data_IF_945335839742
#
_entry.id   IF_945335839742
#
_cell.length_a   1.000
_cell.length_b   1.000
_cell.length_c   1.000
_cell.angle_alpha   90.00
_cell.angle_beta   90.00
_cell.angle_gamma   90.00
#
_symmetry.space_group_name_H-M   'P 1'
#
loop_
_entity.id
_entity.type
_entity.pdbx_description
1 polymer ?
#
# COMPACT_ATOMS: atom_id res chain seq x y z
N UNK A 1 -24.67 0.74 22.73
CA UNK A 1 -23.43 1.26 21.96
C UNK A 1 -22.73 0.25 21.58
N UNK A 2 -22.64 -0.60 19.39
CA UNK A 2 -21.41 -1.37 19.46
C UNK A 2 -20.08 -0.79 19.40
N UNK A 3 -19.02 -1.31 20.26
CA UNK A 3 -17.89 -0.99 20.45
C UNK A 3 -16.93 -1.51 18.94
N UNK A 4 -16.57 -0.63 18.49
CA UNK A 4 -15.87 -0.77 16.81
C UNK A 4 -14.62 -1.53 16.87
N UNK A 5 -15.16 -2.79 16.87
CA UNK A 5 -13.34 -3.90 16.52
C UNK A 5 -12.66 -3.46 16.05
N UNK A 6 -11.96 -2.33 16.57
CA UNK A 6 -10.47 -2.26 15.98
C UNK A 6 -9.49 -3.32 15.54
N UNK A 7 -9.94 -3.63 14.10
CA UNK A 7 -8.87 -4.99 13.69
C UNK A 7 -7.74 -4.14 13.76
N UNK A 8 -6.82 -5.01 15.12
CA UNK A 8 -5.41 -4.38 14.97
C UNK A 8 -4.26 -3.92 13.81
N UNK A 9 -4.94 -4.99 12.78
CA UNK A 9 -4.07 -5.37 11.37
C UNK A 9 -4.62 -4.19 10.46
N UNK A 10 -5.40 -3.13 10.99
CA UNK A 10 -5.39 -2.23 10.30
C UNK A 10 -5.21 -0.78 10.58
N UNK A 11 -4.47 -0.17 10.11
CA UNK A 11 -4.04 1.16 10.57
C UNK A 11 -4.69 2.32 9.63
N UNK A 12 -5.12 3.52 10.69
CA UNK A 12 -5.44 4.61 9.52
C UNK A 12 -4.39 5.50 9.19
N UNK A 13 -3.73 5.75 7.81
CA UNK A 13 -2.53 6.29 7.49
C UNK A 13 -3.31 7.24 6.51
N UNK A 14 -2.42 8.44 6.19
CA UNK A 14 -2.66 9.77 5.09
C UNK A 14 -1.74 8.95 4.13
N UNK A 15 -2.44 9.14 2.73
CA UNK A 15 -1.94 8.85 1.67
C UNK A 15 -1.64 10.05 0.57
N UNK A 16 -1.26 10.04 -0.23
CA UNK A 16 -1.69 10.63 -1.56
C UNK A 16 -1.41 10.03 -2.90
N UNK A 17 -2.48 10.10 -3.88
CA UNK A 17 -2.45 9.32 -4.94
C UNK A 17 -1.16 9.72 -5.98
N UNK A 18 -0.69 8.48 -6.11
CA UNK A 18 0.90 8.77 -7.09
C UNK A 18 0.81 8.86 -8.79
N UNK A 19 -0.94 8.50 -8.71
CA UNK A 19 -1.39 8.92 -10.09
C UNK A 19 -3.06 9.37 -10.42
N UNK A 20 -3.50 9.48 -11.01
CA UNK A 20 -4.82 9.76 -10.81
C UNK A 20 -5.73 8.73 -11.07
N UNK A 21 -6.58 8.81 -10.61
CA UNK A 21 -7.29 7.33 -11.01
C UNK A 21 -8.91 7.85 -11.09
N UNK A 22 -9.41 7.15 -11.44
CA UNK A 22 -11.29 7.39 -12.00
C UNK A 22 -11.66 6.31 -11.55
N UNK A 23 -12.95 6.57 -11.04
CA UNK A 23 -14.12 5.57 -10.41
C UNK A 23 -15.12 5.08 -11.16
N UNK A 24 -14.67 3.71 -11.58
CA UNK A 24 -15.71 2.95 -12.16
C UNK A 24 -17.10 3.51 -11.61
N UNK A 25 -17.58 3.93 -10.39
CA UNK A 25 -18.83 3.77 -10.22
C UNK A 25 -19.63 5.39 -10.24
N UNK A 26 -18.95 6.45 -10.43
CA UNK A 26 -19.25 7.82 -10.57
C UNK A 26 -18.31 8.32 -11.24
N UNK A 27 -17.88 7.84 -12.40
CA UNK A 27 -16.90 8.14 -13.12
C UNK A 27 -16.17 9.79 -12.65
N UNK A 28 -16.05 10.04 -11.87
CA UNK A 28 -15.25 10.96 -11.63
C UNK A 28 -14.05 10.73 -10.92
N UNK A 29 -12.87 11.61 -11.42
CA UNK A 29 -11.59 11.49 -11.41
C UNK A 29 -10.57 12.18 -10.32
N UNK A 30 -10.10 11.46 -9.55
CA UNK A 30 -9.17 12.28 -8.32
C UNK A 30 -7.69 12.05 -9.07
N UNK A 31 -7.25 13.38 -8.77
CA UNK A 31 -6.17 13.53 -9.40
C UNK A 31 -4.95 13.19 -8.86
N UNK A 32 -3.94 13.15 -9.71
CA UNK A 32 -2.73 13.09 -8.25
C UNK A 32 -2.20 13.94 -7.70
N UNK A 33 -1.70 13.00 -6.10
CA UNK A 33 -1.18 14.16 -5.08
C UNK A 33 -2.41 14.07 -4.44
N UNK A 34 -3.94 13.71 -4.81
CA UNK A 34 -4.74 14.24 -3.95
C UNK A 34 -4.67 13.26 -2.68
N UNK A 35 -5.12 13.89 -1.43
CA UNK A 35 -4.80 13.85 0.29
C UNK A 35 -5.98 12.74 0.39
N UNK A 36 -5.61 11.76 0.75
CA UNK A 36 -6.53 10.80 1.04
C UNK A 36 -6.42 10.42 2.90
N UNK A 37 -7.67 10.15 3.51
CA UNK A 37 -7.09 8.99 4.77
C UNK A 37 -8.39 7.95 4.46
N UNK A 38 -6.66 6.95 4.58
CA UNK A 38 -6.70 5.38 3.96
C UNK A 38 -6.47 4.41 4.96
N UNK A 39 -7.20 3.65 4.34
CA UNK A 39 -6.77 2.15 5.80
C UNK A 39 -5.52 1.15 5.08
N UNK A 40 -4.42 1.07 5.68
CA UNK A 40 -3.67 0.28 5.48
C UNK A 40 -3.82 -1.19 6.28
N UNK A 41 -3.59 -2.22 5.63
CA UNK A 41 -4.44 -3.63 5.82
C UNK A 41 -2.99 -4.56 5.37
N UNK A 42 -2.25 -5.23 5.90
CA UNK A 42 -1.28 -6.50 5.62
C UNK A 42 -1.98 -7.66 4.64
N UNK A 43 -1.56 -7.51 3.45
CA UNK A 43 -2.24 -8.50 2.20
C UNK A 43 -1.49 -9.63 3.09
N UNK A 44 -2.12 -10.70 3.24
CA UNK A 44 -1.53 -12.35 3.59
C UNK A 44 -1.35 -13.12 2.54
N UNK A 45 -1.68 -12.64 0.91
CA UNK A 45 -1.55 -13.76 0.44
C UNK A 45 -0.18 -13.26 -0.91
N UNK A 46 0.45 -12.09 -1.16
CA UNK A 46 0.77 -11.89 -2.15
C UNK A 46 2.40 -12.05 -1.70
N UNK A 47 3.23 -13.43 -1.24
CA UNK A 47 4.35 -13.67 -1.63
C UNK A 47 5.65 -13.37 -2.98
N UNK A 48 4.82 -12.42 -3.29
CA UNK A 48 6.13 -11.69 -3.82
C UNK A 48 7.19 -11.40 -3.17
N UNK A 49 8.41 -11.32 -3.43
CA UNK A 49 9.40 -10.97 -2.48
C UNK A 49 9.70 -9.63 -2.46
N UNK A 50 8.35 -8.83 -2.14
CA UNK A 50 8.39 -7.61 -1.44
C UNK A 50 9.17 -7.13 -0.56
N UNK A 51 10.85 -7.21 -0.50
CA UNK A 51 11.59 -6.56 0.69
C UNK A 51 11.80 -4.83 0.67
N UNK A 52 11.27 -4.36 1.52
CA UNK A 52 10.02 -3.20 1.42
C UNK A 52 10.57 -1.50 1.39
N UNK A 53 11.99 -1.76 0.71
CA UNK A 53 12.39 -0.14 0.54
C UNK A 53 13.14 0.39 1.88
N UNK A 54 13.18 -0.19 2.58
CA UNK A 54 13.68 0.80 4.03
C UNK A 54 14.96 -0.10 4.91
N UNK A 55 15.21 -1.43 4.25
CA UNK A 55 16.71 -1.64 4.82
C UNK A 55 17.89 -1.70 4.04
N UNK A 56 18.65 -1.38 5.01
CA UNK A 56 20.11 -1.15 3.91
C UNK A 56 20.83 -1.71 3.22
N UNK A 57 20.48 -2.73 2.93
CA UNK A 57 21.04 -3.73 2.52
C UNK A 57 20.27 -4.39 0.79
N UNK A 58 19.65 -3.62 0.53
CA UNK A 58 18.40 -4.14 -0.89
C UNK A 58 19.15 -3.94 -2.20
N UNK A 59 20.24 -3.73 -2.24
CA UNK A 59 21.45 -3.81 -3.39
C UNK A 59 21.82 -5.08 -3.58
N UNK A 60 22.14 -5.70 -1.99
CA UNK A 60 22.39 -7.00 -2.25
C UNK A 60 21.94 -8.14 -2.42
N UNK A 61 20.24 -7.63 -1.89
CA UNK A 61 19.15 -8.65 -2.43
C UNK A 61 19.09 -8.95 -3.39
N UNK A 62 18.89 -7.27 -3.89
CA UNK A 62 18.61 -7.59 -5.68
C UNK A 62 19.40 -8.27 -6.69
N UNK A 63 20.76 -8.43 -6.10
CA UNK A 63 21.82 -9.03 -6.63
C UNK A 63 21.98 -10.88 -6.39
N UNK A 64 21.36 -11.20 -5.36
CA UNK A 64 21.14 -12.63 -5.00
C UNK A 64 20.08 -13.38 -5.72
N UNK A 65 18.75 -12.12 -5.92
CA UNK A 65 17.87 -12.79 -6.89
C UNK A 65 17.85 -12.99 -8.08
N UNK A 66 19.28 -12.26 -9.06
CA UNK A 66 19.47 -12.81 -9.72
C UNK A 66 20.06 -14.35 -10.73
N UNK A 67 19.13 -15.18 -10.23
CA UNK A 67 19.32 -16.89 -11.12
C UNK A 67 18.72 -17.25 -11.38
N UNK A 68 17.69 -16.77 -12.14
CA UNK A 68 16.99 -17.37 -14.18
C UNK A 68 16.98 -16.41 -14.96
#
# INVERSE_FOLDING_TARGET
MAAQRKNPQIENVLMMLPSSIRCTACSTVMAKGTKLNSRKEEALDEKEKLVPYTDPNWQEIEKRGGLS
#
